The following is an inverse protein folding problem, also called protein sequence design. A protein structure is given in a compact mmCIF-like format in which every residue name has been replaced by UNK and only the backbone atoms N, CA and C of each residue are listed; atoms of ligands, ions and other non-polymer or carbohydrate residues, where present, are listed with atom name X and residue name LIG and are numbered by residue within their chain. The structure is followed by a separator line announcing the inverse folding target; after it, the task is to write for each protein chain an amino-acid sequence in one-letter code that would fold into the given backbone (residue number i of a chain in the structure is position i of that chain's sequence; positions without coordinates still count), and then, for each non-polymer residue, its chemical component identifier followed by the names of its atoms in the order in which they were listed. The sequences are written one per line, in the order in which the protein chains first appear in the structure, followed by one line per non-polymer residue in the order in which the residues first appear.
data_IF_241361750601
#
_entry.id   IF_241361750601
#
_cell.length_a   1.000
_cell.length_b   1.000
_cell.length_c   1.000
_cell.angle_alpha   90.00
_cell.angle_beta   90.00
_cell.angle_gamma   90.00
#
_symmetry.space_group_name_H-M   'P 1'
#
loop_
_entity.id
_entity.type
_entity.pdbx_description
1 polymer ?
#
# COMPACT_ATOMS: atom_id res chain seq x y z
N UNK A 1 10.33 -35.94 11.29
CA UNK A 1 9.09 -35.40 10.29
C UNK A 1 8.90 -33.75 10.52
N UNK A 2 9.54 -33.08 9.67
CA UNK A 2 9.69 -31.39 9.54
C UNK A 2 8.20 -31.19 8.40
N UNK A 3 7.65 -30.58 8.97
CA UNK A 3 6.50 -30.15 8.11
C UNK A 3 6.89 -28.74 7.44
N UNK A 4 7.32 -28.50 6.09
CA UNK A 4 7.83 -27.22 5.55
C UNK A 4 6.40 -27.00 5.53
N UNK A 5 5.98 -25.54 5.91
CA UNK A 5 5.04 -24.25 5.43
C UNK A 5 5.05 -23.81 4.27
N UNK A 6 4.89 -24.36 3.26
CA UNK A 6 4.81 -23.83 1.66
C UNK A 6 4.35 -22.49 1.88
N UNK A 7 4.87 -21.39 1.39
CA UNK A 7 4.69 -20.09 1.24
C UNK A 7 4.04 -20.13 -0.26
N UNK A 8 2.98 -20.05 0.35
CA UNK A 8 1.66 -19.50 -0.58
C UNK A 8 2.40 -18.27 -1.54
N UNK A 9 2.68 -18.38 -2.11
CA UNK A 9 3.18 -16.62 -3.31
C UNK A 9 1.62 -17.27 -4.12
N UNK A 10 1.23 -16.28 -3.79
CA UNK A 10 0.07 -16.38 -5.45
C UNK A 10 0.83 -15.30 -6.91
N UNK A 11 0.55 -16.51 -7.24
CA UNK A 11 1.65 -16.48 -8.96
C UNK A 11 0.74 -15.47 -9.67
N UNK A 12 -0.59 -14.26 -9.16
CA UNK A 12 -1.26 -13.61 -10.07
C UNK A 12 -1.09 -11.91 -9.98
N UNK A 13 -0.33 -11.81 -8.86
CA UNK A 13 -0.14 -10.55 -8.47
C UNK A 13 1.43 -10.12 -9.34
N UNK A 14 1.69 -9.84 -10.01
CA UNK A 14 3.03 -9.09 -10.66
C UNK A 14 2.96 -7.45 -9.89
N UNK A 15 4.07 -7.47 -9.34
CA UNK A 15 4.49 -6.41 -8.75
C UNK A 15 4.74 -5.31 -9.68
N UNK A 16 3.86 -3.95 -9.70
CA UNK A 16 4.39 -3.15 -10.88
C UNK A 16 5.98 -2.48 -10.41
N UNK A 17 6.67 -2.39 -11.75
CA UNK A 17 8.14 -2.15 -11.16
C UNK A 17 8.68 -0.90 -10.29
N UNK A 18 7.34 -0.02 -10.53
CA UNK A 18 7.21 1.54 -9.68
C UNK A 18 6.60 1.04 -8.17
N UNK A 19 5.71 0.22 -8.04
CA UNK A 19 5.08 -0.08 -6.79
C UNK A 19 5.93 -0.38 -5.47
N UNK A 20 5.96 0.38 -4.40
CA UNK A 20 6.50 -0.07 -3.36
C UNK A 20 5.60 -0.15 -1.85
N UNK A 21 5.45 -1.56 -1.13
CA UNK A 21 4.45 -1.36 -0.50
C UNK A 21 5.28 -0.57 0.94
N UNK A 22 4.47 0.05 1.36
CA UNK A 22 5.10 0.64 2.85
C UNK A 22 4.00 0.36 4.01
N UNK A 23 4.34 0.49 5.95
CA UNK A 23 3.47 0.40 6.47
C UNK A 23 2.87 1.76 7.46
N UNK A 24 1.45 2.27 6.88
CA UNK A 24 1.34 3.46 7.65
C UNK A 24 1.79 3.46 8.88
N UNK A 25 2.00 4.46 9.69
CA UNK A 25 2.75 4.40 10.84
C UNK A 25 1.41 4.63 11.89
N UNK A 26 0.76 5.42 11.52
CA UNK A 26 -0.66 6.00 12.67
C UNK A 26 -1.74 6.04 11.87
N UNK A 27 -2.72 5.99 12.55
CA UNK A 27 -4.05 6.44 11.47
C UNK A 27 -3.81 7.82 11.19
N UNK A 28 -4.16 8.09 9.16
CA UNK A 28 -3.84 9.07 8.93
C UNK A 28 -4.83 9.14 7.77
N UNK A 29 -4.89 10.66 6.94
CA UNK A 29 -5.86 10.28 5.73
C UNK A 29 -4.53 10.16 4.95
N UNK A 30 -5.32 9.27 3.51
CA UNK A 30 -4.66 9.09 2.72
C UNK A 30 -4.01 10.03 1.89
N UNK A 31 -3.96 10.75 1.80
CA UNK A 31 -3.44 12.34 1.17
C UNK A 31 -2.18 12.25 2.17
N UNK A 32 -1.91 12.53 3.80
CA UNK A 32 -0.64 12.71 4.10
C UNK A 32 0.14 11.42 3.99
N UNK A 33 -0.70 10.01 4.01
CA UNK A 33 0.70 9.03 3.56
C UNK A 33 1.28 8.80 2.48
N UNK A 34 0.19 9.46 1.27
CA UNK A 34 0.91 9.57 -0.16
C UNK A 34 1.96 10.42 0.00
N UNK A 35 2.09 11.95 0.46
CA UNK A 35 2.46 13.02 0.61
C UNK A 35 3.78 12.65 1.46
N UNK A 36 3.88 12.39 2.30
CA UNK A 36 4.91 11.44 3.27
C UNK A 36 5.93 10.60 2.79
N UNK A 37 5.18 10.16 1.51
CA UNK A 37 6.51 8.67 0.89
C UNK A 37 6.66 9.20 -0.11
N UNK A 38 6.01 10.08 -1.11
CA UNK A 38 6.19 10.44 -2.32
C UNK A 38 6.73 12.10 -2.74
N UNK A 39 6.12 13.12 -1.41
CA UNK A 39 6.36 14.10 -1.81
C UNK A 39 5.48 14.82 -2.72
N UNK A 40 4.40 14.18 -2.65
CA UNK A 40 3.39 14.59 -4.08
C UNK A 40 1.81 13.92 -3.63
N UNK A 41 1.03 14.48 -4.37
CA UNK A 41 -0.37 14.14 -4.02
C UNK A 41 -1.34 14.30 -5.49
N UNK A 42 -0.37 14.31 -6.37
CA UNK A 42 -1.13 14.14 -7.98
C UNK A 42 -1.33 12.56 -8.14
N UNK A 43 -0.95 11.57 -7.74
CA UNK A 43 -2.28 10.02 -7.75
C UNK A 43 -2.93 10.11 -7.15
N UNK A 44 -3.13 10.56 -6.16
CA UNK A 44 -4.52 10.45 -5.08
C UNK A 44 -5.33 9.44 -5.19
N UNK A 45 -5.71 9.72 -6.26
CA UNK A 45 -7.08 8.93 -6.81
C UNK A 45 -6.58 7.65 -7.12
N UNK A 46 -5.27 7.38 -7.73
CA UNK A 46 -4.71 5.86 -8.10
C UNK A 46 -4.19 5.36 -6.50
N UNK A 47 -3.91 5.91 -6.03
CA UNK A 47 -3.38 5.43 -4.66
C UNK A 47 -4.68 4.56 -3.71
N UNK A 48 -5.63 5.71 -3.89
CA UNK A 48 -7.00 5.05 -3.15
C UNK A 48 -7.83 3.98 -3.32
N UNK A 49 -7.54 3.53 -4.46
CA UNK A 49 -8.41 2.49 -5.79
C UNK A 49 -7.13 1.43 -5.70
N UNK A 50 -6.07 1.61 -5.94
CA UNK A 50 -5.12 0.37 -5.66
C UNK A 50 -5.09 -0.32 -4.40
N UNK A 51 -4.79 0.12 -3.24
CA UNK A 51 -4.95 -0.19 -1.72
C UNK A 51 -6.49 -0.53 -1.36
N UNK A 52 -7.57 -0.35 -2.52
CA UNK A 52 -9.07 -0.46 -1.57
C UNK A 52 -9.27 0.42 -0.63
N UNK A 53 -8.84 1.28 -0.28
CA UNK A 53 -8.70 2.85 0.92
C UNK A 53 -10.65 3.15 0.73
N UNK A 54 -11.39 2.43 1.40
CA UNK A 54 -12.30 2.85 2.03
C UNK A 54 -13.16 4.29 2.23
N UNK A 55 -12.33 4.68 3.04
CA UNK A 55 -12.15 6.00 3.86
C UNK A 55 -10.84 6.91 3.62
N UNK A 56 -10.66 7.60 2.52
CA UNK A 56 -9.39 8.35 2.20
C UNK A 56 -9.25 9.39 3.71
N UNK A 57 -10.33 9.75 4.33
CA UNK A 57 -9.79 10.62 5.82
C UNK A 57 -9.26 9.70 6.94
N UNK A 58 -9.24 8.39 6.68
CA UNK A 58 -8.92 7.82 7.61
C UNK A 58 -8.48 6.16 7.29
N UNK A 59 -7.54 6.53 6.81
CA UNK A 59 -6.90 4.96 6.94
C UNK A 59 -5.90 4.57 8.02
N UNK A 60 -6.07 3.56 8.44
CA UNK A 60 -5.93 2.79 9.96
C UNK A 60 -4.39 2.53 9.48
N UNK A 61 -3.55 3.00 11.21
CA UNK A 61 -2.00 2.38 11.22
C UNK A 61 -1.94 0.95 11.39
N UNK A 62 -0.63 0.41 10.88
CA UNK A 62 -0.35 -0.92 10.91
C UNK A 62 -1.09 -1.52 9.54
N UNK A 63 -2.05 -0.99 8.82
CA UNK A 63 -1.98 -1.43 7.67
C UNK A 63 -0.74 -1.25 5.98
N UNK A 64 -0.80 -2.06 5.62
CA UNK A 64 0.65 -2.57 4.27
C UNK A 64 0.02 -1.43 3.03
N UNK A 65 0.23 -0.61 2.21
CA UNK A 65 -0.01 -0.24 1.29
C UNK A 65 0.58 -0.06 0.67
N UNK A 66 0.60 0.19 -0.82
CA UNK A 66 1.54 0.29 -2.15
C UNK A 66 1.21 1.49 -2.60
N UNK A 67 2.91 2.33 -2.93
CA UNK A 67 2.78 3.40 -3.52
C UNK A 67 3.50 3.31 -4.74
N UNK A 68 2.94 4.21 -5.58
CA UNK A 68 3.42 4.24 -7.33
C UNK A 68 4.20 5.09 -7.21
N UNK A 69 5.65 5.02 -7.40
CA UNK A 69 6.85 6.11 -7.86
C UNK A 69 6.70 6.05 -9.60
N UNK A 70 6.46 7.15 -10.32
CA UNK A 70 5.90 7.68 -10.94
C UNK A 70 5.92 8.95 -11.26
#
# INVERSE_FOLDING_TARGET
MHFNRAVFIDEDFLPLPTARPIRVVGTEPALVALYRETGSVAQISRFIRRNGIRHPAFVSGGLEVEVING
#
